data_IF_531156784902
#
_entry.id   IF_531156784902
#
_cell.length_a   1.000
_cell.length_b   1.000
_cell.length_c   1.000
_cell.angle_alpha   90.00
_cell.angle_beta   90.00
_cell.angle_gamma   90.00
#
_symmetry.space_group_name_H-M   'P 1'
#
loop_
_entity.id
_entity.type
_entity.pdbx_description
1 polymer ?
#
# COMPACT_ATOMS: atom_id res chain seq x y z
N UNK A 1 -11.84 2.32 -18.33
CA UNK A 1 -11.01 1.51 -17.14
C UNK A 1 -12.02 0.16 -16.55
N UNK A 2 -11.19 -1.15 -16.53
CA UNK A 2 -12.43 -2.72 -16.46
C UNK A 2 -12.29 -2.51 -14.92
N UNK A 3 -13.14 -2.03 -14.45
CA UNK A 3 -13.33 -2.34 -12.63
C UNK A 3 -13.01 -3.83 -12.59
N UNK A 4 -13.63 -4.50 -13.52
CA UNK A 4 -13.81 -6.28 -13.08
C UNK A 4 -12.67 -6.24 -13.34
N UNK A 5 -11.83 -6.65 -14.05
CA UNK A 5 -10.26 -7.09 -14.11
C UNK A 5 -9.33 -6.57 -13.04
N UNK A 6 -9.43 -5.28 -12.22
CA UNK A 6 -8.37 -5.09 -11.40
C UNK A 6 -9.37 -5.79 -9.98
N UNK A 7 -10.32 -5.92 -9.77
CA UNK A 7 -11.37 -6.54 -9.05
C UNK A 7 -10.88 -8.32 -8.96
N UNK A 8 -10.78 -8.81 -10.09
CA UNK A 8 -10.38 -9.71 -10.04
C UNK A 8 -9.07 -10.40 -9.81
N UNK A 9 -7.91 -9.43 -10.49
CA UNK A 9 -6.53 -9.62 -9.76
C UNK A 9 -6.34 -9.07 -8.19
N UNK A 10 -7.09 -8.66 -7.51
CA UNK A 10 -7.44 -8.38 -6.38
C UNK A 10 -7.76 -9.64 -5.24
N UNK A 11 -8.93 -10.20 -6.10
CA UNK A 11 -9.09 -11.44 -5.60
C UNK A 11 -8.35 -12.77 -5.71
N UNK A 12 -7.48 -12.26 -6.55
CA UNK A 12 -5.95 -13.33 -7.47
C UNK A 12 -4.67 -13.58 -6.28
N UNK A 13 -4.92 -11.97 -5.84
CA UNK A 13 -3.71 -11.85 -4.56
C UNK A 13 -4.36 -12.18 -3.22
N UNK A 14 -5.23 -11.89 -3.46
CA UNK A 14 -5.83 -11.97 -1.78
C UNK A 14 -5.83 -13.43 -1.29
N UNK A 15 -5.51 -14.12 -2.48
CA UNK A 15 -5.48 -15.58 -2.17
C UNK A 15 -4.45 -16.01 -2.21
N UNK A 16 -3.39 -15.26 -3.24
CA UNK A 16 -2.13 -15.97 -3.78
C UNK A 16 -1.07 -15.16 -3.73
N UNK A 17 -1.01 -14.33 -3.21
CA UNK A 17 0.11 -13.00 -2.58
C UNK A 17 0.38 -11.83 -3.87
N UNK A 18 1.70 -11.44 -3.51
CA UNK A 18 2.13 -10.69 -4.75
C UNK A 18 2.93 -12.01 -5.22
N UNK A 19 2.92 -11.63 -6.83
CA UNK A 19 4.18 -12.36 -7.21
C UNK A 19 5.29 -11.76 -6.80
N UNK A 20 6.45 -13.33 -7.09
CA UNK A 20 7.81 -13.37 -6.47
C UNK A 20 8.26 -13.34 -7.62
N UNK A 21 9.67 -13.44 -7.91
CA UNK A 21 9.58 -10.98 -7.82
C UNK A 21 8.53 -10.80 -8.30
N UNK A 22 8.61 -9.53 -7.59
CA UNK A 22 7.43 -8.67 -7.62
C UNK A 22 7.58 -7.90 -8.90
N UNK A 23 6.45 -7.24 -9.61
CA UNK A 23 5.58 -6.91 -10.66
C UNK A 23 7.12 -5.16 -10.91
N UNK A 24 8.33 -5.49 -11.39
CA UNK A 24 8.93 -4.42 -11.82
C UNK A 24 8.94 -3.32 -12.88
N UNK A 25 8.02 -3.72 -13.79
CA UNK A 25 7.58 -3.39 -15.27
C UNK A 25 6.58 -3.60 -15.68
N UNK A 26 5.99 -2.80 -16.38
CA UNK A 26 4.79 -2.67 -17.14
C UNK A 26 4.43 -4.51 -18.02
N UNK A 27 3.83 -4.99 -17.64
CA UNK A 27 3.24 -6.01 -18.90
C UNK A 27 2.39 -5.13 -19.74
N UNK A 28 2.91 -5.54 -21.24
CA UNK A 28 2.21 -4.39 -21.96
C UNK A 28 0.79 -4.75 -22.69
N UNK A 29 0.36 -5.85 -22.03
CA UNK A 29 -1.28 -5.82 -22.07
C UNK A 29 -2.22 -5.42 -21.18
N UNK A 30 -1.74 -4.77 -19.65
CA UNK A 30 -2.07 -4.27 -18.97
C UNK A 30 -2.22 -3.00 -18.31
N UNK A 31 -2.88 -1.85 -18.69
CA UNK A 31 -2.54 -0.69 -18.03
C UNK A 31 -2.93 -0.07 -16.11
N UNK A 32 -2.57 -1.46 -15.35
CA UNK A 32 -2.47 -1.14 -14.46
C UNK A 32 -1.62 -2.52 -14.09
N UNK A 33 -0.53 -2.12 -12.57
CA UNK A 33 0.37 -2.64 -12.31
C UNK A 33 0.47 -3.13 -10.37
N UNK A 34 0.24 -4.17 -9.96
CA UNK A 34 0.37 -4.40 -8.25
C UNK A 34 1.36 -3.86 -8.02
N UNK A 35 1.08 -3.04 -6.98
CA UNK A 35 2.18 -2.40 -6.07
C UNK A 35 2.65 -3.05 -4.85
N UNK A 36 1.67 -3.68 -3.92
CA UNK A 36 1.83 -3.71 -2.64
C UNK A 36 0.37 -4.64 -2.21
N UNK A 37 0.39 -5.58 -1.11
CA UNK A 37 -0.15 -6.14 -0.53
C UNK A 37 -0.05 -6.10 1.27
N UNK A 38 -0.89 -5.77 1.51
CA UNK A 38 -0.58 -5.99 3.29
C UNK A 38 -2.35 -6.94 3.58
N UNK A 39 -1.96 -7.92 4.57
CA UNK A 39 -3.10 -8.63 5.18
C UNK A 39 -2.96 -8.65 6.89
N UNK A 40 -4.00 -8.26 7.78
CA UNK A 40 -4.00 -7.94 9.13
C UNK A 40 -5.22 -8.79 9.70
N UNK A 41 -5.08 -9.87 9.78
CA UNK A 41 -6.50 -11.11 10.51
C UNK A 41 -7.62 -10.87 8.88
N UNK A 42 -8.71 -9.84 9.48
CA UNK A 42 -9.79 -9.97 8.65
C UNK A 42 -9.79 -8.84 7.62
N UNK A 43 -8.31 -7.91 7.71
CA UNK A 43 -8.76 -6.99 6.78
C UNK A 43 -7.76 -7.33 6.24
N UNK A 44 -7.65 -6.58 5.01
CA UNK A 44 -6.63 -6.04 3.85
C UNK A 44 -6.79 -4.83 2.78
N UNK A 45 -5.09 -4.79 2.44
CA UNK A 45 -5.05 -3.36 1.35
C UNK A 45 -4.67 -4.02 0.15
N UNK A 46 -4.52 -3.71 -1.31
CA UNK A 46 -3.87 -4.35 -2.47
C UNK A 46 -4.19 -2.98 -2.98
N UNK A 47 -2.82 -2.61 -3.24
CA UNK A 47 -2.38 -1.27 -4.45
C UNK A 47 -2.17 -1.37 -5.81
N UNK A 48 -2.19 -0.80 -6.49
CA UNK A 48 -2.01 -0.64 -7.43
C UNK A 48 -1.76 0.49 -8.42
N UNK A 49 -0.88 0.78 -9.46
CA UNK A 49 -0.11 1.75 -10.14
C UNK A 49 -1.04 1.75 -11.41
N UNK A 50 -1.55 2.90 -11.84
CA UNK A 50 -2.35 2.87 -13.14
C UNK A 50 -2.03 4.09 -13.95
N UNK A 51 -1.34 3.40 -15.18
CA UNK A 51 -1.25 4.89 -16.52
C UNK A 51 -1.72 4.30 -17.91
N UNK A 52 -2.36 5.81 -18.20
CA UNK A 52 -3.04 5.55 -19.54
C UNK A 52 -2.62 5.89 -20.76
N UNK A 53 -2.82 5.15 -21.43
CA UNK A 53 -1.70 6.10 -22.68
C UNK A 53 -1.79 7.57 -23.19
N UNK A 54 -0.75 7.83 -23.20
CA UNK A 54 -0.60 9.07 -23.27
C UNK A 54 0.10 9.94 -22.26
N UNK A 55 -0.10 10.93 -22.50
CA UNK A 55 0.74 12.25 -21.04
C UNK A 55 -0.02 12.65 -19.98
N UNK A 56 -1.39 11.59 -19.72
CA UNK A 56 -1.77 11.63 -18.27
C UNK A 56 -0.34 11.38 -17.44
N UNK A 57 -0.72 12.14 -15.90
CA UNK A 57 0.57 11.65 -15.14
C UNK A 57 -0.25 10.34 -14.52
N UNK A 58 0.48 9.43 -13.82
CA UNK A 58 0.23 8.07 -13.73
C UNK A 58 -0.74 8.00 -12.43
N UNK A 59 -1.66 7.24 -11.77
CA UNK A 59 -2.37 7.03 -10.47
C UNK A 59 -1.80 5.98 -10.11
N UNK A 60 -1.80 6.18 -8.23
CA UNK A 60 -1.87 4.94 -7.49
C UNK A 60 -2.76 5.22 -6.79
N UNK A 61 -3.99 3.84 -6.60
CA UNK A 61 -5.09 3.57 -6.13
C UNK A 61 -4.79 2.46 -5.25
N UNK A 62 -5.36 2.40 -3.60
CA UNK A 62 -5.66 1.40 -2.86
C UNK A 62 -7.24 1.30 -2.51
N UNK A 63 -7.07 -0.57 -2.94
CA UNK A 63 -8.29 -1.01 -2.67
C UNK A 63 -8.31 -1.99 -1.24
N UNK A 64 -9.68 -1.69 -0.36
CA UNK A 64 -9.51 -1.86 1.15
C UNK A 64 -11.01 -3.13 1.24
N UNK A 65 -10.49 -4.59 1.48
CA UNK A 65 -11.13 -5.53 2.04
C UNK A 65 -11.15 -5.58 3.45
N UNK A 66 -12.29 -6.83 3.58
CA UNK A 66 -12.54 -6.68 5.03
C UNK A 66 -13.34 -8.61 4.90
N UNK A 67 -12.46 -9.69 5.24
CA UNK A 67 -12.91 -10.73 5.39
C UNK A 67 -14.04 -11.21 5.90
N UNK A 68 -15.06 -11.69 5.62
CA UNK A 68 -16.32 -12.25 6.37
C UNK A 68 -17.02 -13.54 5.52
N UNK A 69 -17.19 -14.11 6.99
CA UNK A 69 -17.91 -15.58 6.10
C UNK A 69 -17.02 -16.79 5.72
N UNK A 70 -15.91 -16.25 5.70
CA UNK A 70 -14.43 -17.01 4.92
C UNK A 70 -14.22 -16.14 3.37
N UNK A 71 -14.81 -14.82 2.99
CA UNK A 71 -14.70 -14.54 1.92
C UNK A 71 -14.20 -13.04 1.95
N UNK A 72 -13.48 -12.34 0.77
CA UNK A 72 -13.22 -11.36 0.31
C UNK A 72 -14.25 -10.22 0.28
N UNK A 73 -14.16 -9.47 0.76
CA UNK A 73 -15.61 -8.09 0.39
C UNK A 73 -15.12 -6.74 0.62
N UNK A 74 -14.72 -6.09 -0.75
CA UNK A 74 -14.75 -5.05 -1.11
C UNK A 74 -15.03 -3.41 0.06
N UNK A 75 -14.60 -2.69 0.37
CA UNK A 75 -14.79 -1.89 1.38
C UNK A 75 -14.96 -0.65 0.45
N UNK A 76 -14.29 -0.46 -0.60
CA UNK A 76 -13.86 0.65 -1.33
C UNK A 76 -12.66 0.81 -1.26
N UNK A 77 -11.58 1.90 -2.00
CA UNK A 77 -10.44 2.81 -1.95
C UNK A 77 -10.61 4.04 -2.51
N UNK A 78 -9.21 4.40 -2.34
CA UNK A 78 -8.87 5.74 -2.30
C UNK A 78 -7.66 5.61 -3.40
N UNK A 79 -7.60 7.05 -4.27
CA UNK A 79 -5.95 6.86 -5.04
C UNK A 79 -5.85 8.21 -5.22
N UNK A 80 -4.38 8.78 -5.37
CA UNK A 80 -3.96 9.84 -6.12
C UNK A 80 -2.98 9.94 -6.92
N UNK A 81 -2.47 11.02 -7.61
CA UNK A 81 -1.06 11.27 -8.66
C UNK A 81 -0.28 10.15 -8.16
N UNK A 82 0.35 9.65 -9.04
CA UNK A 82 1.81 8.81 -8.97
C UNK A 82 2.31 9.71 -9.06
N UNK A 83 4.02 9.83 -9.11
CA UNK A 83 4.59 10.67 -9.24
C UNK A 83 5.38 10.62 -11.01
N UNK A 84 6.43 11.27 -11.08
CA UNK A 84 6.67 11.28 -12.38
C UNK A 84 7.20 9.45 -13.00
N UNK A 85 8.52 9.16 -11.67
CA UNK A 85 8.70 8.03 -12.12
C UNK A 85 8.19 7.13 -10.49
N UNK A 86 7.44 6.77 -10.98
CA UNK A 86 6.38 5.76 -9.71
C UNK A 86 7.39 3.96 -9.85
N UNK A 87 8.30 3.78 -10.23
CA UNK A 87 8.60 2.53 -10.19
C UNK A 87 9.96 2.43 -9.76
N UNK A 88 10.88 3.86 -10.09
CA UNK A 88 12.37 4.26 -9.50
C UNK A 88 12.35 4.16 -8.09
N UNK A 89 13.13 3.10 -7.63
CA UNK A 89 13.66 3.25 -6.28
C UNK A 89 14.86 4.04 -5.74
N UNK A 90 14.28 5.14 -5.07
CA UNK A 90 15.60 5.98 -4.38
C UNK A 90 16.05 5.46 -3.58
N UNK A 91 17.12 6.20 -3.38
CA UNK A 91 18.19 6.37 -2.06
C UNK A 91 17.53 6.99 -0.76
N UNK A 92 17.90 6.34 0.71
CA UNK A 92 17.76 7.81 1.67
C UNK A 92 18.58 9.18 1.79
N UNK A 93 19.09 9.41 0.86
CA UNK A 93 19.62 10.37 0.58
C UNK A 93 19.37 11.68 -0.08
N UNK A 94 18.40 10.62 -1.62
CA UNK A 94 17.55 11.28 -2.34
C UNK A 94 16.03 12.06 -1.55
N UNK A 95 15.44 10.90 -0.63
CA UNK A 95 14.22 10.71 -0.35
C UNK A 95 14.08 11.77 0.92
N UNK A 96 15.98 12.17 1.68
CA UNK A 96 15.85 12.40 3.06
C UNK A 96 15.31 11.32 3.91
N UNK A 97 15.12 10.67 3.94
CA UNK A 97 14.67 9.51 5.00
C UNK A 97 14.41 8.10 4.25
N UNK A 98 14.49 7.17 5.20
CA UNK A 98 14.18 5.88 4.94
C UNK A 98 12.83 4.84 4.12
N UNK A 99 11.71 6.12 5.04
CA UNK A 99 10.57 5.53 4.78
C UNK A 99 9.61 6.79 4.71
N UNK A 100 8.73 7.02 3.74
CA UNK A 100 7.76 8.13 3.03
C UNK A 100 6.73 7.77 3.31
N UNK A 101 5.58 7.99 4.02
CA UNK A 101 4.25 8.22 3.98
C UNK A 101 3.63 9.04 3.39
N UNK A 102 3.21 8.55 1.53
CA UNK A 102 2.64 9.71 0.88
C UNK A 102 1.21 9.35 1.09
N UNK A 103 0.44 8.52 1.21
CA UNK A 103 -0.92 8.35 0.83
C UNK A 103 -1.74 7.75 2.59
N UNK A 104 -3.14 7.81 2.66
CA UNK A 104 -4.13 6.68 3.33
C UNK A 104 -4.88 6.96 3.12
N UNK A 105 -5.55 6.01 3.28
CA UNK A 105 -7.19 6.18 3.51
C UNK A 105 -7.71 5.01 4.74
N UNK A 106 -9.34 5.22 4.89
CA UNK A 106 -10.52 4.95 5.90
C UNK A 106 -11.45 4.62 5.35
N UNK A 107 -11.62 3.17 5.40
CA UNK A 107 -13.09 2.84 4.86
C UNK A 107 -13.89 2.15 5.72
N UNK A 108 -15.23 2.33 5.49
CA UNK A 108 -16.23 1.96 6.89
C UNK A 108 -16.32 0.29 6.72
N UNK A 109 -16.28 -0.27 7.45
CA UNK A 109 -16.50 -1.55 7.93
C UNK A 109 -17.60 -1.83 8.40
N UNK A 110 -18.38 -2.30 7.83
CA UNK A 110 -19.80 -2.95 7.56
C UNK A 110 -21.06 -1.80 7.80
N UNK A 111 -20.88 -1.02 6.61
CA UNK A 111 -21.96 0.72 6.54
C UNK A 111 -23.48 0.09 6.48
N UNK A 112 -23.56 -0.89 5.84
CA UNK A 112 -24.90 -1.68 6.58
C UNK A 112 -25.72 -1.95 7.80
N UNK A 113 -25.24 -1.63 8.62
CA UNK A 113 -25.55 -1.81 10.13
C UNK A 113 -26.65 -0.85 10.59
N UNK A 114 -27.64 -0.89 10.81
CA UNK A 114 -28.51 -0.06 11.48
C UNK A 114 -28.43 0.54 12.67
N UNK A 115 -27.57 0.33 13.25
CA UNK A 115 -27.23 0.76 14.54
C UNK A 115 -25.54 0.93 14.55
N UNK A 116 -25.38 2.39 15.22
CA UNK A 116 -23.83 2.81 14.72
C UNK A 116 -22.53 2.23 15.34
N UNK A 117 -22.87 1.72 16.86
CA UNK A 117 -21.99 0.94 17.57
C UNK A 117 -21.35 -0.19 17.21
N UNK A 118 -19.92 0.54 16.89
CA UNK A 118 -19.27 -0.44 16.49
C UNK A 118 -18.70 -0.77 14.83
N UNK A 119 -19.10 0.47 13.94
CA UNK A 119 -18.75 0.71 12.96
C UNK A 119 -17.10 1.10 13.08
N UNK A 120 -16.23 -0.12 12.32
CA UNK A 120 -14.65 -0.19 12.73
C UNK A 120 -14.36 0.48 11.41
N UNK A 121 -13.11 1.39 11.42
CA UNK A 121 -12.42 1.74 10.05
C UNK A 121 -11.53 0.66 9.70
N UNK A 122 -11.22 0.34 8.62
CA UNK A 122 -10.43 -0.16 8.47
C UNK A 122 -9.30 1.40 7.31
N UNK A 123 -8.43 0.86 8.12
CA UNK A 123 -7.64 2.04 7.57
C UNK A 123 -6.08 1.74 7.17
N UNK A 124 -5.64 2.07 5.63
CA UNK A 124 -4.61 2.11 5.10
C UNK A 124 -4.03 3.08 5.09
N UNK A 125 -2.21 3.24 4.71
CA UNK A 125 -1.17 3.36 4.29
C UNK A 125 -0.59 3.36 2.91
N UNK A 126 -0.06 4.14 2.61
CA UNK A 126 0.82 3.82 1.40
C UNK A 126 2.14 4.41 1.40
N UNK A 127 3.50 3.80 1.27
CA UNK A 127 4.73 3.78 1.69
C UNK A 127 5.63 4.09 0.49
N UNK A 128 6.91 4.75 0.50
CA UNK A 128 7.71 4.40 -0.16
C UNK A 128 9.00 4.49 0.42
N UNK A 129 9.72 3.33 0.15
CA UNK A 129 10.74 3.07 1.27
C UNK A 129 12.18 2.93 0.11
N UNK A 130 13.13 4.08 1.45
CA UNK A 130 14.21 3.81 0.23
C UNK A 130 14.99 2.54 -0.27
N UNK A 131 15.87 2.60 -1.19
CA UNK A 131 16.91 1.54 -1.44
C UNK A 131 17.37 0.43 -0.60
N UNK A 132 17.93 1.37 0.56
CA UNK A 132 18.45 0.35 1.70
C UNK A 132 17.47 -0.27 2.44
N UNK A 133 16.41 -0.33 2.47
CA UNK A 133 15.67 -0.84 3.23
C UNK A 133 15.21 -2.55 2.43
N UNK A 134 15.58 -3.12 2.98
CA UNK A 134 14.98 -4.77 2.53
C UNK A 134 13.51 -5.20 2.77
N UNK A 135 13.14 -4.59 4.21
CA UNK A 135 11.78 -5.04 4.89
C UNK A 135 10.95 -4.01 5.49
N UNK A 136 10.10 -4.01 5.89
CA UNK A 136 9.67 -3.40 6.91
C UNK A 136 8.39 -4.24 7.94
N UNK A 137 8.57 -3.40 9.07
CA UNK A 137 8.40 -4.73 10.38
C UNK A 137 6.79 -3.79 10.74
N UNK A 138 5.27 -4.06 10.84
CA UNK A 138 4.45 -4.09 11.57
C UNK A 138 4.00 -4.47 12.84
N UNK A 139 4.09 -4.13 13.65
CA UNK A 139 4.05 -5.11 14.67
C UNK A 139 4.66 -6.41 14.85
N UNK A 140 3.77 -7.41 14.87
CA UNK A 140 4.63 -9.01 14.33
C UNK A 140 4.41 -9.19 12.94
N UNK A 141 4.27 -8.48 11.97
CA UNK A 141 4.38 -8.91 10.65
C UNK A 141 5.36 -8.24 9.69
N UNK A 142 5.87 -9.07 9.26
CA UNK A 142 7.22 -8.83 8.43
C UNK A 142 7.09 -8.24 6.78
N UNK A 143 6.84 -7.49 6.10
CA UNK A 143 6.74 -7.40 4.59
C UNK A 143 7.70 -7.33 3.97
N UNK A 144 8.33 -7.76 3.27
CA UNK A 144 9.17 -7.55 2.08
C UNK A 144 8.95 -6.31 1.03
N UNK A 145 10.39 -5.20 0.64
CA UNK A 145 9.91 -4.22 0.05
C UNK A 145 10.17 -4.42 -1.25
N UNK A 146 9.36 -4.57 -2.41
CA UNK A 146 9.53 -4.98 -4.08
C UNK A 146 10.39 -4.06 -4.55
N UNK A 147 10.88 -4.06 -5.90
CA UNK A 147 12.00 -3.53 -6.10
C UNK A 147 11.45 -2.25 -6.64
N UNK A 148 10.11 -1.55 -6.55
CA UNK A 148 10.59 -0.30 -7.37
C UNK A 148 9.67 0.23 -5.63
N UNK A 149 9.74 -0.03 -4.22
CA UNK A 149 9.81 0.50 -3.47
C UNK A 149 8.43 0.92 -2.65
N UNK A 150 7.68 0.59 -3.17
CA UNK A 150 6.65 0.45 -2.67
C UNK A 150 5.44 -0.71 -1.54
N UNK A 151 4.94 0.04 -0.21
CA UNK A 151 4.41 -0.91 0.18
C UNK A 151 2.99 -0.22 0.50
N UNK A 152 2.32 -1.30 1.13
CA UNK A 152 0.97 -0.83 1.87
C UNK A 152 0.68 -1.84 3.13
N UNK A 153 0.36 -0.47 3.78
CA UNK A 153 -0.58 -1.40 5.54
C UNK A 153 -1.37 -1.39 5.84
N UNK A 154 -2.30 -1.90 6.51
CA UNK A 154 -3.70 -1.79 6.43
C UNK A 154 -3.64 -2.11 8.07
N UNK A 155 -4.62 -1.46 8.87
CA UNK A 155 -5.15 -1.99 10.33
C UNK A 155 -6.63 -1.54 10.80
N UNK A 156 -7.08 -2.50 11.27
CA UNK A 156 -8.21 -2.42 11.86
C UNK A 156 -8.56 -1.36 13.35
N UNK A 157 -7.06 -1.42 14.01
CA UNK A 157 -7.61 -0.34 15.13
C UNK A 157 -7.40 1.06 14.92
N UNK A 158 -8.26 1.60 16.10
CA UNK A 158 -8.05 3.29 16.56
C UNK A 158 -7.03 3.86 15.67
N UNK A 159 -5.75 3.63 16.34
CA UNK A 159 -4.56 3.91 16.15
C UNK A 159 -3.65 3.53 15.12
N UNK A 160 -2.75 4.07 14.38
CA UNK A 160 -1.72 3.56 13.47
C UNK A 160 -0.74 3.07 14.12
N UNK A 161 -0.31 1.90 13.63
CA UNK A 161 0.95 0.87 14.09
C UNK A 161 2.34 2.39 13.43
N UNK A 162 2.52 1.97 14.71
CA UNK A 162 4.36 2.25 14.13
C UNK A 162 5.20 1.33 12.85
N UNK A 163 5.78 1.80 12.41
CA UNK A 163 6.14 0.87 10.85
C UNK A 163 7.69 0.86 11.09
N UNK A 164 8.86 -0.28 11.31
CA UNK A 164 10.34 -0.24 11.18
C UNK A 164 10.74 -1.01 10.09
N UNK A 165 11.58 0.43 9.22
CA UNK A 165 12.03 0.16 8.54
C UNK A 165 13.61 -0.91 8.62
N UNK A 166 13.79 -1.56 7.95
CA UNK A 166 14.54 -3.16 7.89
C UNK A 166 15.93 -3.05 6.81
N UNK A 167 16.98 -2.80 7.28
CA UNK A 167 18.05 -3.52 6.19
C UNK A 167 18.15 -4.90 6.26
N UNK A 168 18.72 -5.57 4.72
CA UNK A 168 18.78 -6.82 4.34
C UNK A 168 19.15 -8.02 5.74
N UNK A 169 20.39 -7.12 6.70
CA UNK A 169 21.14 -7.55 7.61
C UNK A 169 19.71 -7.85 8.50
N UNK A 170 18.44 -7.45 8.42
CA UNK A 170 17.36 -7.05 9.73
C UNK A 170 17.64 -5.93 10.68
N UNK A 171 18.92 -4.86 10.61
CA UNK A 171 18.84 -3.99 11.66
C UNK A 171 17.91 -2.95 11.05
N UNK A 172 17.71 -2.32 12.30
CA UNK A 172 17.04 -1.24 12.07
C UNK A 172 16.96 0.15 11.57
N UNK A 173 17.08 0.83 10.60
CA UNK A 173 17.37 1.90 9.81
C UNK A 173 16.71 3.29 9.85
N UNK A 174 15.17 2.65 10.23
CA UNK A 174 14.00 3.90 11.20
C UNK A 174 13.08 3.64 11.22
N UNK A 175 12.16 4.38 11.81
CA UNK A 175 10.52 4.35 12.22
C UNK A 175 9.61 5.29 12.17
N UNK A 176 8.32 4.81 11.37
CA UNK A 176 7.27 5.86 11.29
C UNK A 176 6.50 5.53 11.85
N UNK A 177 5.68 6.53 12.36
CA UNK A 177 4.39 6.46 13.56
C UNK A 177 3.51 6.94 12.41
N UNK A 178 2.49 5.97 11.48
CA UNK A 178 1.65 6.17 11.17
C UNK A 178 -0.04 7.22 11.08
N UNK A 179 0.24 7.00 12.44
CA UNK A 179 -0.96 8.01 13.01
C UNK A 179 -0.51 9.46 12.76
N UNK A 180 0.54 9.93 12.72
CA UNK A 180 1.04 11.32 12.15
C UNK A 180 0.75 11.61 10.42
N UNK A 181 0.28 12.33 10.42
CA UNK A 181 -0.29 13.14 8.81
C UNK A 181 1.28 12.65 7.96
N UNK A 182 0.92 12.61 6.68
CA UNK A 182 1.80 12.54 5.75
C UNK A 182 2.97 13.53 5.75
N UNK A 183 4.02 13.71 5.84
CA UNK A 183 5.00 15.09 6.07
C UNK A 183 5.18 15.15 4.59
N UNK A 184 5.24 16.51 3.81
CA UNK A 184 5.55 16.15 2.17
C UNK A 184 6.85 15.85 2.46
N UNK A 185 7.41 15.47 1.33
CA UNK A 185 9.15 15.46 1.08
C UNK A 185 9.76 16.68 0.78
N UNK A 186 10.97 16.79 1.61
CA UNK A 186 11.56 18.19 1.70
C UNK A 186 12.15 18.76 -0.45
N UNK A 187 12.03 19.76 -0.05
CA UNK A 187 12.28 20.09 -1.74
C UNK A 187 13.57 20.22 -1.76
N UNK A 188 14.11 19.50 -2.62
CA UNK A 188 15.44 19.51 -3.12
C UNK A 188 16.22 20.72 -3.61
N UNK A 189 16.69 21.19 -2.58
CA UNK A 189 17.70 22.76 -2.89
C UNK A 189 18.77 22.86 -4.34
#
# INVERSE_FOLDING_TARGET
>A
MNDHEVREECMRLLRDGLPDPAPAARDDGRDFLPLGLDMDGDVAVVTFLHQWAGAAPGFIEGWTFHRRDGEWMELGGAGGSAPDEPLARRSSGEMGRHLLKYGSGRTVRNANRLLPWGAKWVNEARLRASAEVARIRVGKRLLDVPAHGHVAVVWGARRGPIVEALAADGSVLDALDLDRPAVPARPQL
#
